data_IF_131697249911
#
_entry.id   IF_131697249911
#
_cell.length_a   1.000
_cell.length_b   1.000
_cell.length_c   1.000
_cell.angle_alpha   90.00
_cell.angle_beta   90.00
_cell.angle_gamma   90.00
#
_symmetry.space_group_name_H-M   'P 1'
#
loop_
_entity.id
_entity.type
_entity.pdbx_description
1 polymer ?
#
# COMPACT_ATOMS: atom_id res chain seq x y z
N UNK A 1 -21.75 15.65 62.00
CA UNK A 1 -21.88 17.20 60.83
C UNK A 1 -20.96 17.06 60.19
N UNK A 2 -20.07 16.20 59.56
CA UNK A 2 -19.35 16.19 59.08
C UNK A 2 -19.02 15.98 57.79
N UNK A 3 -19.68 16.71 56.22
CA UNK A 3 -19.72 16.66 55.21
C UNK A 3 -18.38 16.23 54.72
N UNK A 4 -18.12 14.90 54.04
CA UNK A 4 -17.39 14.37 53.59
C UNK A 4 -17.27 14.68 51.64
N UNK A 5 -16.09 16.26 51.90
CA UNK A 5 -16.46 16.23 50.05
C UNK A 5 -15.32 15.51 49.46
N UNK A 6 -15.97 14.50 49.29
CA UNK A 6 -15.79 13.26 47.49
C UNK A 6 -15.54 14.52 46.30
N UNK A 7 -13.96 15.28 46.56
CA UNK A 7 -13.22 15.88 45.31
C UNK A 7 -13.45 14.89 44.40
N UNK A 8 -14.18 14.68 43.11
CA UNK A 8 -13.84 13.53 41.91
C UNK A 8 -12.81 14.33 40.77
N UNK A 9 -12.01 14.04 41.51
CA UNK A 9 -10.15 14.24 40.33
C UNK A 9 -11.18 13.14 38.76
N UNK A 10 -11.62 13.98 38.38
CA UNK A 10 -12.54 13.21 37.11
C UNK A 10 -10.63 13.46 36.45
N UNK A 11 -9.90 12.24 36.44
CA UNK A 11 -8.71 12.22 34.97
C UNK A 11 -9.12 11.96 33.55
N UNK A 12 -9.27 13.48 33.20
CA UNK A 12 -9.51 13.46 31.67
C UNK A 12 -8.02 12.80 31.20
N UNK A 13 -8.40 11.40 30.75
CA UNK A 13 -7.30 10.62 30.06
C UNK A 13 -7.61 11.23 28.11
N UNK A 14 -7.22 12.19 28.50
CA UNK A 14 -6.85 12.88 26.96
C UNK A 14 -6.04 11.61 26.42
N UNK A 15 -6.58 10.47 25.49
CA UNK A 15 -6.27 10.02 24.95
C UNK A 15 -5.41 10.77 23.65
N UNK A 16 -4.63 11.14 23.61
CA UNK A 16 -3.89 11.82 22.90
C UNK A 16 -3.41 10.56 21.85
N UNK A 17 -4.62 10.42 20.59
CA UNK A 17 -4.77 9.72 20.05
C UNK A 17 -3.49 10.29 18.97
N UNK A 18 -2.45 10.04 18.71
CA UNK A 18 -1.37 10.37 17.91
C UNK A 18 -1.92 9.34 16.61
N UNK A 19 -2.32 10.61 15.87
CA UNK A 19 -2.68 10.45 14.47
C UNK A 19 -1.35 10.48 13.68
N UNK A 20 -0.71 10.00 13.36
CA UNK A 20 0.63 10.35 12.74
C UNK A 20 0.68 11.25 11.76
N UNK A 21 1.06 12.42 12.26
CA UNK A 21 0.12 13.58 11.40
C UNK A 21 1.55 13.56 10.06
N UNK A 22 0.77 13.34 8.78
CA UNK A 22 1.57 13.26 7.36
C UNK A 22 2.91 14.03 7.84
N UNK A 23 4.15 13.59 6.84
CA UNK A 23 5.26 14.13 7.01
C UNK A 23 5.17 15.32 6.23
N UNK A 24 5.17 16.42 6.70
CA UNK A 24 5.25 17.55 5.85
C UNK A 24 6.18 17.22 4.59
N UNK A 25 5.87 17.93 3.39
CA UNK A 25 6.50 18.09 1.77
C UNK A 25 6.98 19.36 2.16
N UNK A 26 8.53 19.67 1.32
CA UNK A 26 9.00 20.87 2.22
C UNK A 26 8.62 22.05 0.89
N UNK A 27 8.93 23.36 1.33
CA UNK A 27 8.32 23.92 0.52
C UNK A 27 9.36 25.35 0.47
N UNK A 28 9.29 25.92 -0.37
CA UNK A 28 10.28 26.96 -1.43
C UNK A 28 11.34 27.05 -2.31
N UNK A 29 12.59 27.67 -2.07
CA UNK A 29 13.34 27.60 -3.16
C UNK A 29 14.21 25.86 -2.69
N UNK A 30 14.22 25.46 -3.86
CA UNK A 30 15.02 24.12 -4.27
C UNK A 30 16.76 24.63 -4.70
N UNK A 31 17.37 23.94 -4.26
CA UNK A 31 18.90 23.91 -4.81
C UNK A 31 19.45 22.91 -5.41
N UNK A 32 19.88 22.70 -6.82
CA UNK A 32 20.82 21.41 -7.38
C UNK A 32 21.44 20.32 -6.12
N UNK A 33 21.13 19.23 -6.09
CA UNK A 33 21.80 18.20 -4.92
C UNK A 33 22.10 16.93 -5.77
N UNK A 34 22.70 16.71 -6.89
CA UNK A 34 22.91 15.70 -7.51
C UNK A 34 23.44 14.21 -6.34
N UNK A 35 23.74 14.57 -5.17
CA UNK A 35 24.23 13.66 -4.32
C UNK A 35 22.78 13.38 -3.88
N UNK A 36 21.37 13.92 -3.56
CA UNK A 36 20.59 13.21 -3.06
C UNK A 36 20.22 11.70 -3.98
N UNK A 37 19.90 11.22 -5.83
CA UNK A 37 20.06 10.57 -6.15
C UNK A 37 20.69 9.32 -5.19
N UNK A 38 22.24 9.49 -5.23
CA UNK A 38 22.76 8.58 -4.37
C UNK A 38 22.34 8.33 -3.18
N UNK A 39 21.92 9.42 -2.18
CA UNK A 39 21.82 8.92 -1.15
C UNK A 39 20.32 8.05 -1.37
N UNK A 40 19.09 8.43 -2.07
CA UNK A 40 18.28 7.80 -2.41
C UNK A 40 18.63 6.02 -2.57
N UNK A 41 19.56 6.17 -3.96
CA UNK A 41 20.32 4.51 -4.21
C UNK A 41 20.57 3.95 -2.77
N UNK A 42 21.61 4.90 -1.67
CA UNK A 42 21.84 3.98 -1.24
C UNK A 42 20.69 3.43 0.03
N UNK A 43 19.92 4.34 0.33
CA UNK A 43 18.94 3.75 1.20
C UNK A 43 17.75 2.86 0.82
N UNK A 44 17.55 2.98 -0.68
CA UNK A 44 16.68 1.72 -0.85
C UNK A 44 17.54 0.64 -1.96
N UNK A 45 19.48 0.47 -1.01
CA UNK A 45 19.99 -0.58 -2.19
C UNK A 45 19.13 -2.06 -1.83
N UNK A 46 18.11 -2.38 -0.97
CA UNK A 46 17.53 -3.50 -0.99
C UNK A 46 16.24 -3.53 -2.71
N UNK A 47 16.34 -2.41 -3.22
CA UNK A 47 15.48 -2.23 -4.56
C UNK A 47 16.01 -2.96 -5.39
N UNK A 48 16.86 -3.14 -5.79
CA UNK A 48 17.84 -3.38 -6.73
C UNK A 48 17.66 -5.02 -7.15
N UNK A 49 18.61 -5.30 -6.14
CA UNK A 49 18.26 -6.94 -6.27
C UNK A 49 16.94 -7.60 -5.78
N UNK A 50 15.99 -6.71 -5.66
CA UNK A 50 14.31 -7.15 -4.99
C UNK A 50 13.78 -7.98 -6.90
N UNK A 51 13.50 -9.56 -6.75
CA UNK A 51 12.95 -9.93 -7.25
C UNK A 51 11.65 -10.41 -6.97
N UNK A 52 11.70 -10.98 -5.26
CA UNK A 52 10.65 -11.72 -5.21
C UNK A 52 10.27 -11.36 -3.45
N UNK A 53 9.26 -11.06 -2.75
CA UNK A 53 8.85 -10.83 -1.60
C UNK A 53 7.57 -11.21 -1.07
N UNK A 54 7.78 -11.24 0.14
CA UNK A 54 6.17 -11.80 0.80
C UNK A 54 6.52 -10.94 1.89
N UNK A 55 5.08 -10.72 2.62
CA UNK A 55 4.73 -10.33 3.60
C UNK A 55 3.21 -10.43 3.92
N UNK A 56 3.12 -10.07 5.55
CA UNK A 56 2.05 -9.94 5.96
C UNK A 56 1.63 -8.46 6.25
N UNK A 57 0.45 -8.37 5.75
CA UNK A 57 -0.15 -7.13 5.61
C UNK A 57 -1.61 -6.79 6.42
N UNK A 58 -1.55 -5.83 7.40
CA UNK A 58 -2.69 -5.36 8.10
C UNK A 58 -2.69 -4.18 7.21
N UNK A 59 -4.08 -3.86 6.88
CA UNK A 59 -4.52 -2.76 5.90
C UNK A 59 -6.13 -2.40 6.77
N UNK A 60 -5.47 -0.72 7.46
CA UNK A 60 -6.68 -0.28 7.65
C UNK A 60 -6.49 1.26 7.06
N UNK A 61 -7.89 2.24 7.30
CA UNK A 61 -8.22 3.50 7.07
C UNK A 61 -9.55 3.79 6.36
N UNK A 62 -9.60 4.64 5.33
CA UNK A 62 -10.76 4.59 4.95
C UNK A 62 -10.88 4.81 3.37
N UNK A 63 -12.10 4.79 2.74
CA UNK A 63 -12.14 4.73 1.22
C UNK A 63 -13.41 5.16 1.09
N UNK A 64 -13.54 6.58 0.69
CA UNK A 64 -14.84 7.35 1.04
C UNK A 64 -15.34 7.72 2.50
N UNK A 65 -16.49 7.02 2.73
CA UNK A 65 -17.06 7.24 3.98
C UNK A 65 -16.85 5.30 4.29
N UNK A 66 -16.70 4.54 3.91
CA UNK A 66 -16.44 2.90 4.29
C UNK A 66 -15.05 2.83 5.21
N UNK A 67 -15.02 2.21 6.35
CA UNK A 67 -13.95 1.64 7.11
C UNK A 67 -13.33 0.54 6.28
N UNK A 68 -12.19 0.68 5.87
CA UNK A 68 -11.32 -0.66 5.46
C UNK A 68 -10.46 -1.12 6.59
N UNK A 69 -10.77 -2.39 6.99
CA UNK A 69 -9.85 -3.31 7.81
C UNK A 69 -9.37 -4.72 7.25
N UNK A 70 -8.54 -4.67 6.82
CA UNK A 70 -8.03 -6.34 6.38
C UNK A 70 -7.04 -6.56 6.97
N UNK A 71 -6.43 -8.09 6.91
CA UNK A 71 -5.23 -8.88 7.53
C UNK A 71 -5.23 -9.57 5.83
N UNK A 72 -3.86 -8.98 5.07
CA UNK A 72 -3.71 -9.98 4.03
C UNK A 72 -2.04 -11.07 3.94
N UNK A 73 -1.98 -12.19 3.05
CA UNK A 73 -1.11 -12.16 2.93
C UNK A 73 -0.30 -12.25 1.52
N UNK A 74 0.66 -11.78 0.95
CA UNK A 74 1.20 -11.39 -0.19
C UNK A 74 2.36 -12.25 -0.60
N UNK A 75 2.43 -11.84 -1.88
CA UNK A 75 3.73 -12.51 -2.70
C UNK A 75 3.94 -11.85 -3.72
N UNK A 76 4.83 -11.31 -4.39
CA UNK A 76 5.11 -10.63 -5.39
C UNK A 76 6.53 -11.91 -6.10
N UNK A 77 6.59 -11.67 -7.11
CA UNK A 77 7.93 -11.87 -8.10
C UNK A 77 7.79 -11.03 -9.13
N UNK A 78 9.00 -10.83 -9.30
CA UNK A 78 9.74 -10.04 -10.85
C UNK A 78 8.81 -10.68 -11.86
N UNK A 79 8.75 -10.40 -13.44
CA UNK A 79 8.18 -8.73 -12.84
C UNK A 79 6.88 -8.41 -12.93
N UNK A 80 6.31 -9.08 -12.88
CA UNK A 80 4.89 -8.76 -12.64
C UNK A 80 3.71 -9.90 -11.82
N UNK A 81 4.54 -10.91 -11.23
CA UNK A 81 3.34 -11.96 -10.20
C UNK A 81 3.12 -11.17 -9.22
N UNK A 82 1.76 -11.66 -8.21
CA UNK A 82 1.17 -11.27 -7.40
C UNK A 82 0.28 -12.27 -7.36
N UNK A 83 0.36 -12.32 -5.68
CA UNK A 83 -0.66 -13.31 -4.69
C UNK A 83 -0.93 -12.17 -3.86
N UNK A 84 -1.96 -12.28 -3.45
CA UNK A 84 -2.93 -11.79 -2.41
C UNK A 84 -4.13 -12.43 -1.75
N UNK A 85 -4.31 -12.97 -0.62
CA UNK A 85 -5.12 -13.08 0.18
C UNK A 85 -5.73 -12.66 1.52
N UNK A 86 -6.87 -12.33 1.15
CA UNK A 86 -7.57 -11.56 2.50
C UNK A 86 -8.18 -12.58 3.30
N UNK A 87 -7.69 -12.51 4.34
CA UNK A 87 -7.96 -13.63 5.53
C UNK A 87 -8.86 -13.07 6.29
N UNK A 88 -9.82 -14.10 6.08
CA UNK A 88 -10.80 -13.78 7.21
C UNK A 88 -10.65 -14.96 8.97
N UNK A 89 -11.27 -13.88 9.60
CA UNK A 89 -11.27 -14.67 10.90
C UNK A 89 -11.46 -16.17 11.38
N UNK A 90 -12.28 -16.82 10.29
CA UNK A 90 -12.77 -18.14 10.47
C UNK A 90 -12.52 -18.86 9.03
N UNK A 91 -12.48 -19.74 8.72
CA UNK A 91 -12.64 -21.03 7.73
C UNK A 91 -11.74 -20.50 6.32
N UNK A 92 -11.82 -20.85 5.16
CA UNK A 92 -11.08 -19.62 4.37
C UNK A 92 -10.89 -18.40 3.72
N UNK A 93 -9.64 -17.85 3.12
CA UNK A 93 -9.63 -16.73 2.99
C UNK A 93 -11.27 -15.85 2.22
N UNK A 94 -11.33 -14.89 2.59
CA UNK A 94 -12.62 -14.40 2.59
C UNK A 94 -12.28 -13.60 0.60
N UNK A 95 -10.66 -13.71 0.00
CA UNK A 95 -10.85 -13.57 -1.15
C UNK A 95 -9.35 -14.42 -2.03
N UNK A 96 -8.80 -14.57 -2.79
CA UNK A 96 -7.92 -14.64 -3.19
C UNK A 96 -7.50 -14.42 -4.69
N UNK A 97 -6.54 -12.91 -4.73
CA UNK A 97 -6.60 -12.80 -6.05
C UNK A 97 -4.59 -13.17 -6.37
N UNK A 98 -4.93 -13.80 -7.55
CA UNK A 98 -3.42 -14.08 -8.27
C UNK A 98 -3.31 -13.56 -9.42
N UNK A 99 -2.36 -13.67 -9.56
CA UNK A 99 -1.69 -13.11 -11.34
C UNK A 99 -0.34 -13.65 -11.61
N UNK A 100 -0.11 -14.06 -12.63
CA UNK A 100 1.22 -14.66 -13.18
C UNK A 100 2.18 -13.24 -14.19
N UNK A 101 1.53 -11.93 -13.98
CA UNK A 101 1.80 -11.21 -15.08
C UNK A 101 0.83 -11.00 -16.11
N UNK A 102 0.41 -12.13 -16.75
CA UNK A 102 -0.25 -12.43 -18.25
C UNK A 102 -1.66 -12.82 -17.52
N UNK A 103 -1.60 -13.73 -16.76
CA UNK A 103 -3.55 -14.17 -16.67
C UNK A 103 -4.08 -13.61 -15.08
N UNK A 104 -4.85 -12.87 -14.65
CA UNK A 104 -5.23 -12.60 -13.44
C UNK A 104 -6.65 -13.68 -13.27
N UNK A 105 -6.40 -14.15 -12.05
CA UNK A 105 -7.76 -14.54 -11.03
C UNK A 105 -7.94 -14.45 -9.45
N UNK A 106 -9.45 -13.69 -9.77
CA UNK A 106 -9.51 -13.56 -8.32
C UNK A 106 -10.95 -14.34 -8.18
N UNK A 107 -10.43 -14.92 -7.04
CA UNK A 107 -11.50 -16.23 -6.44
C UNK A 107 -11.94 -15.37 -5.12
N UNK A 108 -13.54 -15.83 -5.03
CA UNK A 108 -13.83 -15.32 -3.74
C UNK A 108 -14.85 -17.05 -3.18
N UNK A 109 -14.13 -17.81 -2.30
CA UNK A 109 -13.75 -19.03 -1.71
C UNK A 109 -14.84 -19.63 -0.88
N UNK A 110 -15.78 -18.48 -0.61
CA UNK A 110 -16.92 -18.65 0.40
C UNK A 110 -18.48 -18.46 -0.89
N UNK A 111 -18.33 -17.50 -1.38
CA UNK A 111 -19.17 -17.23 -2.26
C UNK A 111 -19.18 -18.46 -3.43
N UNK A 112 -18.22 -18.87 -4.06
CA UNK A 112 -17.78 -20.25 -4.68
C UNK A 112 -18.10 -19.23 -6.00
N UNK A 113 -17.24 -17.92 -6.52
CA UNK A 113 -17.30 -16.80 -7.43
C UNK A 113 -15.82 -16.79 -7.91
N UNK A 114 -15.61 -16.76 -8.81
CA UNK A 114 -14.68 -16.03 -9.64
C UNK A 114 -14.61 -15.38 -10.95
N UNK A 115 -13.84 -13.93 -11.29
CA UNK A 115 -13.26 -13.40 -12.02
C UNK A 115 -12.53 -13.70 -12.45
N UNK A 116 -12.08 -13.96 -13.96
CA UNK A 116 -10.57 -14.24 -14.77
C UNK A 116 -10.78 -13.15 -15.83
N UNK A 117 -9.53 -13.18 -16.54
CA UNK A 117 -9.14 -12.66 -17.81
C UNK A 117 -9.26 -11.14 -17.59
N UNK A 118 -9.25 -10.61 -16.38
CA UNK A 118 -9.27 -8.95 -16.49
C UNK A 118 -7.75 -8.68 -16.00
N UNK A 119 -7.33 -7.26 -16.28
CA UNK A 119 -6.30 -6.79 -15.72
C UNK A 119 -6.37 -6.60 -14.15
N UNK A 120 -4.81 -6.95 -13.94
CA UNK A 120 -4.88 -6.72 -12.32
C UNK A 120 -5.01 -5.44 -11.98
N UNK A 121 -4.87 -4.86 -12.56
CA UNK A 121 -4.74 -3.17 -12.22
C UNK A 121 -6.18 -2.75 -12.05
N UNK A 122 -7.10 -3.45 -13.13
CA UNK A 122 -8.45 -2.84 -12.77
C UNK A 122 -9.16 -3.95 -11.88
N UNK A 123 -8.70 -5.18 -11.47
CA UNK A 123 -9.21 -6.14 -10.16
C UNK A 123 -8.71 -4.98 -8.99
N UNK A 124 -7.92 -4.20 -8.62
CA UNK A 124 -6.63 -3.94 -7.64
C UNK A 124 -8.12 -2.44 -7.35
N UNK A 125 -7.87 -1.65 -8.67
CA UNK A 125 -8.79 -0.52 -8.87
C UNK A 125 -10.12 -0.85 -8.15
N UNK A 126 -10.97 -1.85 -8.53
CA UNK A 126 -11.90 -1.60 -8.51
C UNK A 126 -12.33 -2.58 -6.85
N UNK A 127 -11.16 -3.25 -6.27
CA UNK A 127 -11.25 -3.42 -4.35
C UNK A 127 -10.91 -2.93 -4.11
N UNK A 128 -9.77 -1.81 -4.01
CA UNK A 128 -8.98 -0.95 -3.10
C UNK A 128 -9.27 0.63 -3.66
N UNK A 129 -9.79 1.07 -4.70
CA UNK A 129 -9.34 2.06 -5.53
C UNK A 129 -7.94 2.73 -5.91
N UNK A 130 -7.38 1.42 -5.99
CA UNK A 130 -5.55 1.75 -6.22
C UNK A 130 -5.66 1.16 -7.67
N UNK A 131 -5.47 1.80 -8.68
CA UNK A 131 -4.81 1.50 -9.99
C UNK A 131 -3.88 1.24 -10.74
N UNK A 132 -3.20 0.29 -10.04
CA UNK A 132 -2.08 -0.23 -9.40
C UNK A 132 -2.00 -1.02 -10.10
N UNK A 133 -0.66 -1.57 -11.28
CA UNK A 133 -0.50 -3.29 -11.54
C UNK A 133 0.41 -3.68 -10.13
N UNK A 134 1.00 -5.21 -10.38
CA UNK A 134 1.48 -5.99 -9.11
C UNK A 134 2.79 -5.33 -9.50
N UNK A 135 3.55 -5.04 -9.95
CA UNK A 135 4.87 -4.47 -10.06
C UNK A 135 4.81 -2.91 -9.29
N UNK A 136 4.18 -2.34 -9.94
CA UNK A 136 3.66 -0.87 -9.26
C UNK A 136 3.31 -0.90 -7.86
N UNK A 137 2.28 -1.96 -7.55
CA UNK A 137 2.21 -2.35 -6.06
C UNK A 137 3.08 -2.25 -4.96
N UNK A 138 4.24 -3.77 -5.51
CA UNK A 138 5.15 -4.17 -5.03
C UNK A 138 6.11 -2.64 -5.03
N UNK A 139 6.35 -2.27 -5.68
CA UNK A 139 7.46 -0.86 -5.74
C UNK A 139 6.93 0.37 -4.75
N UNK A 140 5.44 0.42 -4.63
CA UNK A 140 5.18 1.13 -3.61
C UNK A 140 5.52 0.48 -2.23
N UNK A 141 5.11 -0.78 -2.09
CA UNK A 141 4.83 -1.32 -0.61
C UNK A 141 6.52 -1.51 -0.02
N UNK A 142 7.75 -1.79 -1.04
CA UNK A 142 8.58 -1.79 -0.20
C UNK A 142 10.01 -0.56 -0.74
N UNK A 143 9.07 1.08 -0.68
CA UNK A 143 10.15 1.84 -1.18
C UNK A 143 10.54 2.32 -2.08
N UNK A 144 10.40 1.22 -3.42
CA UNK A 144 11.02 1.19 -5.13
C UNK A 144 10.46 1.99 -5.66
N UNK A 145 10.02 3.20 -5.44
CA UNK A 145 9.32 4.13 -6.44
C UNK A 145 9.70 4.82 -7.44
N UNK A 146 11.41 5.16 -7.04
CA UNK A 146 12.08 5.69 -8.33
C UNK A 146 13.12 5.03 -8.41
N UNK A 147 13.79 4.96 -9.80
CA UNK A 147 14.47 4.37 -10.20
C UNK A 147 15.99 5.02 -10.11
N UNK A 148 16.85 4.38 -10.54
CA UNK A 148 18.32 4.92 -10.27
C UNK A 148 18.77 6.34 -11.15
N UNK A 149 17.69 6.66 -11.75
CA UNK A 149 18.35 8.13 -12.75
C UNK A 149 17.28 9.03 -11.73
N UNK A 150 17.22 10.67 -12.53
CA UNK A 150 16.76 11.51 -11.76
C UNK A 150 17.41 12.33 -11.62
N UNK A 151 16.39 13.88 -10.88
CA UNK A 151 17.27 15.33 -11.15
C UNK A 151 17.20 15.21 -8.85
N UNK A 152 18.02 15.15 -8.73
CA UNK A 152 18.53 15.57 -7.60
C UNK A 152 17.96 16.95 -7.09
N UNK A 153 17.62 17.58 -5.87
CA UNK A 153 17.30 18.44 -5.36
C UNK A 153 16.85 18.65 -3.47
N UNK A 154 17.09 19.72 -3.30
CA UNK A 154 17.91 20.35 -1.88
C UNK A 154 16.91 21.60 -1.13
N UNK A 155 16.13 21.24 0.02
CA UNK A 155 15.48 22.38 0.48
C UNK A 155 15.81 22.62 2.23
N UNK A 156 16.30 23.81 2.19
CA UNK A 156 17.07 24.00 3.46
C UNK A 156 18.20 22.51 4.05
N UNK A 157 18.29 22.26 5.20
CA UNK A 157 19.29 21.51 5.11
C UNK A 157 19.30 20.31 5.82
N UNK A 158 17.43 19.93 5.90
CA UNK A 158 17.08 18.65 6.33
C UNK A 158 16.70 17.89 4.77
N UNK A 159 15.98 18.25 4.11
CA UNK A 159 15.06 17.90 2.79
C UNK A 159 16.45 17.56 1.65
N UNK A 160 15.98 16.38 0.92
CA UNK A 160 16.54 16.18 -0.22
C UNK A 160 15.23 15.68 -0.93
N UNK A 161 15.18 15.73 -3.01
CA UNK A 161 14.26 15.31 -3.26
C UNK A 161 14.62 14.97 -4.27
N UNK A 162 13.72 13.88 -4.67
CA UNK A 162 14.49 13.03 -6.05
C UNK A 162 13.53 13.00 -7.24
N UNK A 163 13.28 13.44 -7.97
CA UNK A 163 12.57 13.47 -9.14
C UNK A 163 12.62 12.86 -10.20
N UNK A 164 11.37 11.67 -10.74
CA UNK A 164 11.96 11.16 -12.38
C UNK A 164 10.47 10.86 -12.58
N UNK A 165 10.54 12.00 -13.84
CA UNK A 165 8.83 12.13 -14.66
C UNK A 165 8.35 13.03 -13.19
N UNK A 166 6.84 11.88 -13.55
CA UNK A 166 5.59 12.36 -12.27
C UNK A 166 6.12 11.71 -10.90
N UNK A 167 7.08 10.94 -10.53
CA UNK A 167 7.50 10.21 -9.37
C UNK A 167 8.56 11.54 -8.48
N UNK A 168 7.76 11.76 -7.02
CA UNK A 168 8.83 12.47 -6.28
C UNK A 168 9.77 11.69 -5.38
N UNK A 169 10.36 11.35 -4.42
CA UNK A 169 10.89 10.36 -3.26
C UNK A 169 11.43 11.71 -2.28
N UNK A 170 11.06 11.95 -1.47
CA UNK A 170 10.89 12.48 -0.45
C UNK A 170 12.00 12.13 0.75
N UNK A 171 13.21 12.60 0.87
CA UNK A 171 14.05 12.41 1.78
C UNK A 171 14.36 13.45 3.22
N UNK A 172 14.58 12.75 4.53
CA UNK A 172 14.07 13.76 5.35
C UNK A 172 15.60 13.26 6.03
N UNK A 173 16.44 13.93 6.43
CA UNK A 173 17.74 13.66 7.61
C UNK A 173 18.22 12.13 6.69
N UNK A 174 18.30 11.97 5.62
CA UNK A 174 18.82 10.42 4.86
C UNK A 174 17.91 9.67 4.83
N UNK A 175 16.63 9.55 5.06
CA UNK A 175 15.66 8.94 5.32
C UNK A 175 14.40 8.74 4.09
N UNK A 176 14.14 7.79 3.52
CA UNK A 176 12.77 7.96 2.59
C UNK A 176 11.19 8.40 2.96
N UNK A 177 11.03 9.24 3.57
CA UNK A 177 9.65 9.70 4.06
C UNK A 177 8.39 9.51 3.48
N UNK A 178 8.54 10.01 2.31
CA UNK A 178 7.25 10.07 1.64
C UNK A 178 7.74 9.94 0.15
N UNK A 179 6.75 10.09 -0.31
CA UNK A 179 6.77 9.85 -2.39
C UNK A 179 5.47 10.32 -2.72
N UNK A 180 5.66 11.34 -3.83
CA UNK A 180 4.35 11.47 -5.36
C UNK A 180 4.39 10.44 -5.92
N UNK A 181 3.48 9.54 -6.05
CA UNK A 181 4.18 8.56 -7.12
C UNK A 181 2.73 8.01 -8.00
N UNK A 182 2.68 8.45 -9.12
CA UNK A 182 1.64 8.14 -10.05
C UNK A 182 0.10 9.00 -9.58
N UNK A 183 0.25 10.30 -9.60
CA UNK A 183 -0.99 10.86 -8.42
C UNK A 183 -1.31 10.29 -7.21
N UNK A 184 -0.52 9.55 -6.58
CA UNK A 184 -0.86 9.28 -5.13
C UNK A 184 0.17 9.98 -4.03
N UNK A 185 -0.32 9.79 -3.25
CA UNK A 185 0.43 10.78 -1.81
C UNK A 185 0.71 9.28 -1.02
N UNK A 186 2.46 8.72 -0.57
CA UNK A 186 2.43 8.15 -0.01
C UNK A 186 3.63 8.67 1.57
N UNK A 187 2.92 7.67 2.33
CA UNK A 187 4.08 8.31 3.57
C UNK A 187 4.78 6.99 3.60
N UNK A 188 6.05 6.84 4.07
CA UNK A 188 6.73 5.87 4.89
C UNK A 188 6.84 5.79 6.23
N UNK A 189 6.97 4.98 6.81
CA UNK A 189 7.43 5.38 8.24
C UNK A 189 7.76 3.31 8.70
N UNK A 190 8.19 3.70 9.94
CA UNK A 190 8.75 2.17 10.72
C UNK A 190 9.67 1.69 9.77
N UNK A 191 11.10 2.01 9.50
CA UNK A 191 11.92 1.28 8.54
C UNK A 191 12.63 0.49 9.33
N UNK A 192 12.91 -1.11 8.60
CA UNK A 192 13.57 -1.91 9.16
C UNK A 192 14.53 -2.13 7.74
N UNK A 193 15.96 -2.51 8.54
CA UNK A 193 16.65 -2.79 6.86
C UNK A 193 16.53 -1.87 5.87
N UNK A 194 15.93 -0.32 6.04
CA UNK A 194 15.81 0.47 4.53
C UNK A 194 14.19 0.18 4.17
N UNK A 195 13.51 -0.97 4.33
CA UNK A 195 12.58 -1.64 4.02
C UNK A 195 11.24 -0.61 4.77
N UNK A 196 10.67 0.01 4.60
CA UNK A 196 9.30 0.36 5.06
C UNK A 196 8.33 -0.92 5.71
N UNK A 197 7.44 -0.23 7.16
CA UNK A 197 7.06 -1.29 7.42
C UNK A 197 5.54 -0.64 7.94
N UNK A 198 5.01 0.91 7.49
CA UNK A 198 4.68 0.85 7.41
C UNK A 198 4.40 2.31 6.04
N UNK A 199 3.24 1.96 5.47
CA UNK A 199 3.09 2.41 4.52
C UNK A 199 1.52 3.05 3.93
N UNK A 200 1.94 4.36 4.14
CA UNK A 200 0.24 5.31 4.08
C UNK A 200 0.14 5.87 2.46
N UNK A 201 -0.81 5.56 2.07
CA UNK A 201 -1.39 5.90 0.39
C UNK A 201 -2.77 6.51 0.92
N UNK A 202 -2.37 7.77 0.01
CA UNK A 202 -3.54 8.86 -0.29
C UNK A 202 -3.82 9.43 -1.29
N UNK A 203 -5.79 10.37 -1.75
CA UNK A 203 -5.75 10.36 -3.59
C UNK A 203 -7.00 11.11 -3.10
N UNK A 204 -7.22 11.96 -3.62
CA UNK A 204 -8.68 12.24 -3.75
C UNK A 204 -9.34 11.72 -4.97
N UNK A 205 -10.34 11.09 -4.28
CA UNK A 205 -11.40 10.39 -5.13
C UNK A 205 -12.48 11.01 -5.59
N UNK A 206 -13.47 11.07 -7.01
CA UNK A 206 -14.68 11.39 -7.22
C UNK A 206 -15.63 11.14 -6.17
N UNK A 207 -15.86 9.81 -5.52
CA UNK A 207 -16.55 9.38 -4.22
C UNK A 207 -16.35 9.62 -2.90
N UNK A 208 -14.69 10.74 -3.17
CA UNK A 208 -14.28 10.82 -1.57
C UNK A 208 -12.89 10.27 -1.66
N UNK A 209 -12.45 10.26 -0.27
CA UNK A 209 -10.82 10.71 -0.46
C UNK A 209 -10.77 9.32 0.36
N UNK A 210 -9.58 8.37 -0.38
CA UNK A 210 -8.55 7.15 -0.18
C UNK A 210 -7.22 7.51 0.74
N UNK A 211 -7.81 6.77 1.73
CA UNK A 211 -6.50 7.03 3.21
C UNK A 211 -6.56 5.97 3.79
N UNK A 212 -5.33 5.27 3.39
CA UNK A 212 -5.52 3.63 3.48
C UNK A 212 -3.81 3.58 4.01
N UNK A 213 -3.51 3.07 5.48
CA UNK A 213 -2.61 2.77 6.06
C UNK A 213 -1.86 1.07 5.63
N UNK A 214 -1.12 0.60 5.36
CA UNK A 214 -0.61 -0.91 4.84
C UNK A 214 0.69 -0.80 6.14
N UNK A 215 0.43 -2.20 7.19
CA UNK A 215 1.12 -2.49 8.52
C UNK A 215 1.80 -3.48 8.09
N UNK A 216 3.36 -3.60 7.65
CA UNK A 216 3.98 -4.88 7.23
C UNK A 216 4.81 -5.90 7.92
N UNK A 217 4.15 -6.81 8.38
CA UNK A 217 4.86 -7.77 9.13
C UNK A 217 5.68 -8.63 8.35
N UNK A 218 6.23 -9.23 8.92
CA UNK A 218 6.97 -11.00 8.53
C UNK A 218 7.20 -11.16 6.85
N UNK A 219 8.15 -9.64 6.76
CA UNK A 219 8.61 -9.07 5.54
C UNK A 219 9.36 -9.63 5.01
N UNK A 220 9.97 -10.73 4.32
CA UNK A 220 10.90 -11.39 3.20
C UNK A 220 11.44 -11.24 2.11
N UNK A 221 12.88 -10.93 1.92
CA UNK A 221 12.87 -10.61 0.15
C UNK A 221 13.67 -11.19 -0.24
N UNK A 222 13.52 -11.93 -1.21
CA UNK A 222 14.45 -12.72 -2.42
C UNK A 222 14.47 -14.21 -1.90
N UNK A 223 12.95 -14.98 -1.30
CA UNK A 223 13.22 -16.05 -1.06
C UNK A 223 12.60 -16.64 -2.48
N UNK A 224 12.76 -17.76 -2.39
CA UNK A 224 12.29 -18.94 -3.28
C UNK A 224 10.81 -18.70 -3.21
N UNK A 225 10.11 -18.40 -4.46
CA UNK A 225 9.19 -19.27 -4.88
C UNK A 225 8.56 -19.52 -5.99
N UNK A 226 8.05 -20.82 -5.81
CA UNK A 226 7.16 -21.60 -6.63
C UNK A 226 6.71 -20.58 -7.77
N UNK A 227 6.56 -20.87 -8.98
CA UNK A 227 5.25 -20.52 -10.01
C UNK A 227 4.35 -20.93 -9.28
N UNK A 228 4.12 -21.96 -8.99
CA UNK A 228 2.45 -22.79 -8.25
C UNK A 228 1.75 -21.49 -7.85
N UNK A 229 2.71 -20.50 -6.91
CA UNK A 229 2.38 -19.40 -5.53
C UNK A 229 1.46 -18.66 -6.46
N UNK A 230 1.68 -18.43 -7.84
CA UNK A 230 0.83 -17.24 -8.72
C UNK A 230 -0.46 -17.70 -9.17
N UNK A 231 -0.61 -18.88 -8.89
CA UNK A 231 -1.67 -20.30 -8.70
C UNK A 231 -3.21 -19.94 -7.99
N UNK A 232 -4.01 -19.99 -8.77
CA UNK A 232 -5.80 -20.82 -7.41
C UNK A 232 -6.00 -21.89 -7.94
N UNK A 233 -6.58 -22.65 -7.53
CA UNK A 233 -7.15 -23.82 -7.66
C UNK A 233 -8.72 -23.51 -7.37
N UNK A 234 -9.48 -23.15 -8.52
CA UNK A 234 -10.88 -22.67 -8.60
C UNK A 234 -11.92 -24.25 -8.52
N UNK A 235 -13.00 -24.38 -7.83
CA UNK A 235 -13.55 -25.37 -7.91
C UNK A 235 -14.53 -25.25 -9.51
N UNK A 236 -14.77 -26.37 -10.36
CA UNK A 236 -15.28 -26.35 -11.16
C UNK A 236 -17.05 -25.86 -11.40
N UNK A 237 -17.61 -25.95 -10.39
CA UNK A 237 -19.02 -25.32 -10.06
C UNK A 237 -18.96 -23.73 -9.67
N UNK A 238 -17.81 -22.87 -10.03
CA UNK A 238 -17.56 -21.71 -9.35
C UNK A 238 -18.34 -20.64 -10.18
N UNK A 239 -19.19 -20.20 -9.69
CA UNK A 239 -19.73 -18.88 -10.70
C UNK A 239 -19.13 -17.79 -11.42
N UNK A 240 -19.07 -17.81 -12.32
CA UNK A 240 -18.46 -16.63 -13.33
C UNK A 240 -18.70 -15.16 -12.96
N UNK A 241 -17.84 -14.70 -12.34
CA UNK A 241 -18.72 -12.60 -12.65
C UNK A 241 -17.67 -12.05 -13.21
N UNK A 242 -18.25 -10.84 -13.44
CA UNK A 242 -17.70 -9.72 -14.32
C UNK A 242 -16.90 -8.88 -13.46
N UNK A 243 -15.89 -8.41 -13.92
CA UNK A 243 -15.39 -7.21 -13.36
C UNK A 243 -16.32 -6.03 -13.47
N UNK A 244 -17.81 -6.05 -13.95
CA UNK A 244 -18.67 -4.60 -13.54
C UNK A 244 -19.04 -5.04 -12.64
N UNK A 245 -19.55 -6.49 -12.29
CA UNK A 245 -20.45 -7.08 -10.78
C UNK A 245 -19.11 -6.78 -9.70
N UNK A 246 -18.12 -6.46 -10.22
CA UNK A 246 -17.18 -6.79 -8.85
C UNK A 246 -17.07 -5.10 -8.40
N UNK A 247 -17.19 -4.23 -9.58
CA UNK A 247 -17.47 -2.60 -9.41
C UNK A 247 -18.56 -2.06 -8.82
N UNK A 248 -19.71 -2.82 -8.84
CA UNK A 248 -20.61 -2.59 -8.43
C UNK A 248 -20.94 -2.97 -6.99
N UNK A 249 -20.04 -3.97 -6.82
CA UNK A 249 -20.26 -4.60 -5.23
C UNK A 249 -19.25 -3.84 -4.64
N UNK A 250 -18.24 -3.06 -5.46
CA UNK A 250 -17.16 -1.88 -4.78
C UNK A 250 -17.97 -0.99 -3.70
N UNK A 251 -17.38 -0.77 -2.17
CA UNK A 251 -17.08 0.52 -1.58
C UNK A 251 -16.64 1.79 -2.33
N UNK A 252 -16.13 1.73 -3.55
CA UNK A 252 -15.63 2.89 -4.47
C UNK A 252 -16.35 2.85 -5.50
N UNK A 253 -17.40 2.36 -5.61
CA UNK A 253 -18.16 2.65 -6.74
C UNK A 253 -18.73 3.92 -6.60
N UNK A 254 -18.89 4.81 -8.10
CA UNK A 254 -19.15 6.10 -7.95
C UNK A 254 -20.89 5.65 -7.15
N UNK A 255 -21.22 6.41 -6.67
CA UNK A 255 -22.72 6.68 -6.35
C UNK A 255 -23.57 6.30 -8.00
N UNK A 256 -24.65 5.27 -7.30
CA UNK A 256 -26.14 5.26 -8.45
C UNK A 256 -26.54 6.90 -8.97
N UNK A 257 -26.50 7.21 -10.05
CA UNK A 257 -27.13 8.09 -10.38
C UNK A 257 -28.51 8.47 -9.98
#
# INVERSE_FOLDING_TARGET
MIAARLAAVAALMAATACAARAPERPVGAAAEAPDAVQTLIGITAHCRPLRTATAEIRLSGRAGRERVRARLVSGFAAPASLRLEALAPFGPPALVLVSDGANTTLFFPREEQVLREAPVAAVLDALTGLALDASDLRRLLFGCVVGEGGRGLRYGSAWQVVEDGDTRAFLKNGVLVAADYRGWQVDYAAHQGGIPRSVRVRRALPAGALDLVATLASVEINVDLDAAAFTVAVPPGAAAITLDDLRAASPFAPPAP
#
